data_IF_815231249306
#
_entry.id   IF_815231249306
#
_cell.length_a   1.000
_cell.length_b   1.000
_cell.length_c   1.000
_cell.angle_alpha   90.00
_cell.angle_beta   90.00
_cell.angle_gamma   90.00
#
_symmetry.space_group_name_H-M   'P 1'
#
loop_
_entity.id
_entity.type
_entity.pdbx_description
1 polymer ?
#
# COMPACT_ATOMS: atom_id res chain seq x y z
N UNK A 1 6.11 11.16 -2.17
CA UNK A 1 4.97 10.04 -2.59
C UNK A 1 4.41 9.56 -1.48
N UNK A 2 2.77 9.46 -2.22
CA UNK A 2 1.63 9.07 -0.88
C UNK A 2 0.88 7.95 -1.58
N UNK A 3 0.94 6.70 -0.57
CA UNK A 3 0.17 5.85 -1.50
C UNK A 3 -1.45 5.40 -0.93
N UNK A 4 -2.12 5.07 -0.98
CA UNK A 4 -3.66 4.94 -0.26
C UNK A 4 -4.70 3.95 -1.19
N UNK A 5 -4.16 2.61 -0.99
CA UNK A 5 -4.59 1.50 -1.96
C UNK A 5 -5.21 0.39 -1.44
N UNK A 6 -6.29 -0.29 -1.47
CA UNK A 6 -6.59 -1.26 -0.68
C UNK A 6 -5.37 -2.77 -0.69
N UNK A 7 -5.64 -3.25 -0.10
CA UNK A 7 -4.35 -3.87 0.55
C UNK A 7 -5.21 -5.64 0.23
N UNK A 8 -4.12 -6.38 -0.18
CA UNK A 8 -4.24 -8.20 -0.50
C UNK A 8 -3.23 -8.63 -1.43
N UNK A 9 -3.73 -9.87 -1.98
CA UNK A 9 -3.35 -10.87 -2.99
C UNK A 9 -3.58 -10.98 -4.36
N UNK A 10 -5.47 -10.27 -3.84
CA UNK A 10 -6.23 -10.41 -5.33
C UNK A 10 -6.23 -9.29 -5.78
N UNK A 11 -7.00 -9.58 -7.03
CA UNK A 11 -7.62 -8.80 -7.90
C UNK A 11 -9.06 -9.01 -8.63
N UNK A 12 -9.20 -7.95 -9.08
CA UNK A 12 -10.79 -8.18 -9.39
C UNK A 12 -11.68 -7.05 -9.41
N UNK A 13 -12.72 -6.97 -9.58
CA UNK A 13 -13.33 -6.03 -9.96
C UNK A 13 -14.76 -5.38 -9.11
N UNK A 14 -14.20 -4.11 -8.81
CA UNK A 14 -15.06 -3.26 -7.94
C UNK A 14 -15.68 -2.34 -8.32
N UNK A 15 -16.95 -2.43 -9.21
CA UNK A 15 -18.02 -1.88 -9.51
C UNK A 15 -17.48 -2.11 -11.18
N UNK A 16 -16.82 -0.69 -11.61
CA UNK A 16 -16.62 0.13 -12.81
C UNK A 16 -15.39 -0.40 -13.02
N UNK A 17 -14.13 -0.77 -11.78
CA UNK A 17 -12.81 -0.99 -11.78
C UNK A 17 -12.36 -1.82 -11.63
N UNK A 18 -11.35 -2.26 -12.16
CA UNK A 18 -10.49 -3.65 -12.02
C UNK A 18 -9.31 -3.00 -11.15
N UNK A 19 -9.35 -3.55 -9.85
CA UNK A 19 -8.14 -3.71 -9.34
C UNK A 19 -7.08 -5.01 -8.96
N UNK A 20 -5.75 -4.36 -8.90
CA UNK A 20 -4.82 -5.40 -7.85
C UNK A 20 -4.36 -4.96 -7.36
N UNK A 21 -4.89 -5.49 -5.89
CA UNK A 21 -4.29 -5.11 -4.47
C UNK A 21 -2.87 -5.65 -4.19
N UNK A 22 -1.99 -5.25 -3.02
CA UNK A 22 -0.98 -5.52 -2.48
C UNK A 22 -0.06 -5.46 -1.42
N UNK A 23 -0.04 -6.37 -0.94
CA UNK A 23 0.23 -6.32 0.56
C UNK A 23 1.67 -4.75 0.49
N UNK A 24 1.85 -4.83 1.86
CA UNK A 24 2.99 -3.54 2.38
C UNK A 24 4.27 -4.26 1.43
N UNK A 25 4.76 -5.48 1.87
CA UNK A 25 6.13 -6.01 1.67
C UNK A 25 6.18 -5.74 -0.07
N UNK A 26 5.20 -6.43 -1.25
CA UNK A 26 5.48 -5.78 -2.41
C UNK A 26 5.72 -5.09 -3.00
N UNK A 27 4.62 -3.67 -2.07
CA UNK A 27 5.09 -2.28 -2.34
C UNK A 27 6.03 -1.52 -2.38
N UNK A 28 6.60 -2.10 -1.00
CA UNK A 28 8.10 -1.58 -0.57
C UNK A 28 8.87 -1.73 -1.30
N UNK A 29 9.40 -3.48 -1.86
CA UNK A 29 9.75 -3.50 -2.64
C UNK A 29 9.99 -2.73 -4.22
N UNK A 30 8.66 -2.69 -4.42
CA UNK A 30 8.97 -1.92 -6.20
C UNK A 30 9.14 -0.62 -5.78
N UNK A 31 8.57 0.54 -4.51
CA UNK A 31 9.18 1.83 -4.54
C UNK A 31 10.76 1.74 -4.01
N UNK A 32 11.06 0.75 -3.01
CA UNK A 32 12.62 0.96 -3.34
C UNK A 32 13.30 0.87 -4.37
N UNK A 33 13.01 -0.22 -5.62
CA UNK A 33 13.50 -0.35 -6.68
C UNK A 33 13.29 1.21 -7.69
N UNK A 34 12.40 1.72 -7.00
CA UNK A 34 12.22 2.48 -7.74
C UNK A 34 12.78 4.11 -7.21
N UNK A 35 13.20 4.03 -6.65
CA UNK A 35 14.64 4.97 -5.78
C UNK A 35 13.72 5.86 -4.78
N UNK A 36 12.69 5.07 -4.02
CA UNK A 36 12.05 5.75 -2.79
C UNK A 36 12.40 4.96 -1.68
N UNK A 37 12.53 5.81 -0.41
CA UNK A 37 12.61 5.44 1.07
C UNK A 37 10.82 5.49 1.78
N UNK A 38 10.48 4.06 2.25
CA UNK A 38 9.54 4.25 3.31
C UNK A 38 9.70 4.52 4.23
N UNK A 39 8.86 6.28 4.45
CA UNK A 39 8.86 7.20 5.97
C UNK A 39 8.45 6.26 7.34
N UNK A 40 6.71 6.01 6.38
CA UNK A 40 5.60 5.38 7.30
C UNK A 40 4.61 4.74 6.32
N UNK A 41 4.27 3.98 7.09
CA UNK A 41 3.33 2.83 6.38
C UNK A 41 2.07 2.15 7.35
N UNK A 42 0.70 2.01 7.48
CA UNK A 42 -0.30 2.17 8.22
C UNK A 42 -1.89 1.08 7.52
N UNK A 43 -2.54 0.32 8.05
CA UNK A 43 -3.12 0.12 7.40
C UNK A 43 -4.68 0.51 8.49
N UNK A 44 -5.45 0.43 7.87
CA UNK A 44 -7.17 1.40 7.86
C UNK A 44 -8.09 1.08 7.77
N UNK A 45 -9.16 1.50 8.72
CA UNK A 45 -9.20 1.76 9.86
C UNK A 45 -8.26 2.03 10.94
N UNK A 46 -7.53 2.89 11.68
CA UNK A 46 -6.77 2.38 13.09
C UNK A 46 -7.31 2.12 13.81
N UNK A 47 -6.55 0.99 14.88
CA UNK A 47 -7.96 0.61 16.14
C UNK A 47 -8.68 -0.07 15.86
N UNK A 48 -8.61 -0.74 14.91
CA UNK A 48 -9.49 -2.10 14.42
C UNK A 48 -8.30 -3.60 14.68
N UNK A 49 -8.99 -4.47 14.58
CA UNK A 49 -8.31 -5.78 14.14
C UNK A 49 -7.75 -5.91 12.48
N UNK A 50 -6.68 -5.89 11.89
CA UNK A 50 -6.06 -6.68 10.50
C UNK A 50 -7.05 -7.03 9.58
N UNK A 51 -8.02 -8.16 9.82
CA UNK A 51 -9.39 -8.34 8.86
C UNK A 51 -9.88 -7.39 8.93
N UNK A 52 -10.26 -6.49 9.06
CA UNK A 52 -10.81 -5.22 9.38
C UNK A 52 -10.32 -4.06 8.56
N UNK A 53 -8.88 -4.18 8.00
CA UNK A 53 -8.14 -2.79 7.83
C UNK A 53 -7.77 -3.12 6.15
N UNK A 54 -8.96 -2.78 5.64
CA UNK A 54 -8.71 -3.25 4.10
C UNK A 54 -7.49 -2.37 3.25
N UNK A 55 -7.32 -1.15 3.74
CA UNK A 55 -6.53 -0.16 3.02
C UNK A 55 -5.34 -0.37 3.53
N UNK A 56 -4.16 0.06 2.91
CA UNK A 56 -2.73 0.42 3.18
C UNK A 56 -2.31 1.90 2.73
N UNK A 57 -1.76 2.39 3.84
CA UNK A 57 -1.44 3.69 3.31
C UNK A 57 -0.13 3.66 3.48
N UNK A 58 0.86 4.08 2.62
CA UNK A 58 2.40 4.50 2.89
C UNK A 58 2.83 5.59 2.17
N UNK A 59 3.97 6.37 2.91
CA UNK A 59 4.40 7.51 2.87
C UNK A 59 5.67 7.23 2.16
N UNK A 60 5.99 8.01 1.55
CA UNK A 60 7.48 7.24 0.85
C UNK A 60 8.51 9.08 0.44
N UNK A 61 9.10 8.80 0.32
CA UNK A 61 10.45 10.12 -0.08
C UNK A 61 11.37 9.57 -1.16
N UNK A 62 11.92 10.83 -1.88
CA UNK A 62 13.16 9.88 -2.93
C UNK A 62 14.18 9.51 -2.04
N UNK A 63 14.53 8.89 -2.40
CA UNK A 63 15.61 8.51 -1.54
C UNK A 63 16.87 9.23 -1.82
N UNK A 64 18.00 9.39 -0.94
CA UNK A 64 19.03 9.97 -1.15
C UNK A 64 19.88 9.62 -1.92
N UNK A 65 20.74 9.99 -3.46
CA UNK A 65 21.79 10.08 -4.30
C UNK A 65 23.48 9.46 -3.57
#
# INVERSE_FOLDING_TARGET
LFLSNPRGNDEGWSGQRYGHYMQFDSSKLFLQEAGFEVINYYYRPLGKPIHEQPWLAIVACSAPI
#
